data_IF_545494640530
#
_entry.id   IF_545494640530
#
_cell.length_a   1.000
_cell.length_b   1.000
_cell.length_c   1.000
_cell.angle_alpha   90.00
_cell.angle_beta   90.00
_cell.angle_gamma   90.00
#
_symmetry.space_group_name_H-M   'P 1'
#
loop_
_entity.id
_entity.type
_entity.pdbx_description
1 polymer ?
#
# COMPACT_ATOMS: atom_id res chain seq x y z
N UNK A 1 -5.23 -1.08 24.84
CA UNK A 1 -5.63 -0.67 23.40
C UNK A 1 -4.17 -1.30 22.62
N UNK A 2 -4.14 -2.38 22.00
CA UNK A 2 -2.94 -2.35 20.82
C UNK A 2 -3.19 -1.96 19.74
N UNK A 3 -2.79 -0.63 19.07
CA UNK A 3 -2.91 -0.27 17.98
C UNK A 3 -1.73 -0.96 16.72
N UNK A 4 -2.18 -1.63 15.37
CA UNK A 4 -1.36 -1.37 14.56
C UNK A 4 -1.66 -0.23 13.14
N UNK A 5 -0.46 0.25 12.92
CA UNK A 5 0.16 0.78 11.74
C UNK A 5 0.51 0.45 10.60
N UNK A 6 -0.55 0.74 9.46
CA UNK A 6 -0.02 0.36 7.90
C UNK A 6 0.10 1.60 7.07
N UNK A 7 1.03 1.55 6.60
CA UNK A 7 1.07 2.54 5.27
C UNK A 7 1.50 2.26 3.92
N UNK A 8 0.48 2.64 2.52
CA UNK A 8 1.86 2.55 1.59
C UNK A 8 1.05 3.21 0.16
N UNK A 9 1.60 3.25 -0.62
CA UNK A 9 1.03 3.63 -1.94
C UNK A 9 0.84 2.82 -3.18
N UNK A 10 -0.94 1.83 -2.42
CA UNK A 10 -1.27 0.50 -2.96
C UNK A 10 -1.64 1.26 -4.29
N UNK A 11 -0.83 -0.06 -5.59
CA UNK A 11 -1.44 0.48 -6.92
C UNK A 11 -1.55 -0.60 -7.39
N UNK A 12 -2.34 -1.94 -7.81
CA UNK A 12 -3.76 -1.89 -6.59
C UNK A 12 -3.09 -2.85 -5.24
N UNK A 13 -3.73 -2.53 -3.95
CA UNK A 13 -3.36 -3.27 -3.01
C UNK A 13 -3.98 -4.76 -3.13
N UNK A 14 -2.64 -5.67 -3.18
CA UNK A 14 -2.27 -7.08 -3.51
C UNK A 14 -2.39 -7.89 -2.02
N UNK A 15 -2.71 -9.17 -2.39
CA UNK A 15 -2.51 -10.33 -1.42
C UNK A 15 -1.63 -9.94 -0.62
N UNK A 16 -0.33 -10.11 -1.18
CA UNK A 16 1.28 -9.73 -0.54
C UNK A 16 1.59 -8.29 0.60
N UNK A 17 0.33 -7.39 0.09
CA UNK A 17 0.01 -6.42 0.93
C UNK A 17 -1.00 -6.64 2.45
N UNK A 18 -1.71 -7.34 1.77
CA UNK A 18 -3.21 -7.55 2.94
C UNK A 18 -2.38 -9.19 3.99
N UNK A 19 -1.00 -9.20 3.40
CA UNK A 19 -0.39 -10.38 4.33
C UNK A 19 0.12 -9.58 5.77
N UNK A 20 0.46 -8.25 5.75
CA UNK A 20 0.65 -7.67 6.12
C UNK A 20 -0.17 -7.11 7.29
N UNK A 21 -1.28 -6.37 6.83
CA UNK A 21 -2.93 -5.93 6.87
C UNK A 21 -3.62 -6.95 7.81
N UNK A 22 -3.29 -8.50 7.50
CA UNK A 22 -3.85 -9.68 8.24
C UNK A 22 -2.81 -10.09 9.42
N UNK A 23 -1.45 -9.65 9.32
CA UNK A 23 -0.68 -9.58 10.48
C UNK A 23 -1.18 -8.30 11.77
N UNK A 24 -1.51 -7.12 11.04
CA UNK A 24 -2.04 -6.24 12.11
C UNK A 24 -3.49 -6.45 12.53
N UNK A 25 -3.95 -7.03 11.92
CA UNK A 25 -5.46 -7.29 12.44
C UNK A 25 -5.52 -8.52 13.36
N UNK A 26 -4.17 -9.65 13.11
CA UNK A 26 -4.66 -10.56 13.98
C UNK A 26 -4.06 -10.25 15.81
N UNK A 27 -3.19 -9.18 15.58
CA UNK A 27 -2.02 -8.96 16.67
C UNK A 27 -2.76 -7.75 17.52
N UNK A 28 -3.27 -7.09 16.96
CA UNK A 28 -3.45 -5.38 17.23
C UNK A 28 -5.28 -5.77 17.63
N UNK A 29 -5.81 -4.72 18.85
CA UNK A 29 -6.90 -4.27 18.82
C UNK A 29 -7.66 -3.58 17.75
N UNK A 30 -7.25 -2.38 17.08
CA UNK A 30 -7.39 -2.01 16.10
C UNK A 30 -6.46 -2.19 15.36
N UNK A 31 -6.31 -2.18 13.80
CA UNK A 31 -5.73 -1.81 12.83
C UNK A 31 -6.39 -0.14 11.87
N UNK A 32 -5.41 0.57 11.73
CA UNK A 32 -5.23 1.84 10.63
C UNK A 32 -4.15 1.45 9.62
N UNK A 33 -5.06 1.51 8.03
CA UNK A 33 -4.48 1.17 6.52
C UNK A 33 -4.37 2.39 6.04
N UNK A 34 -3.49 3.48 6.07
CA UNK A 34 -3.14 4.48 5.68
C UNK A 34 -3.01 4.71 3.90
N UNK A 35 -3.77 4.74 3.84
CA UNK A 35 -3.72 4.44 2.06
C UNK A 35 -3.73 5.55 1.08
N UNK A 36 -2.48 5.60 0.43
CA UNK A 36 -1.81 6.72 -0.06
C UNK A 36 -2.08 7.12 -1.75
N UNK A 37 -3.13 8.02 -1.91
CA UNK A 37 -3.69 8.45 -2.55
C UNK A 37 -3.30 9.29 -3.67
N UNK A 38 -2.25 9.27 -4.94
CA UNK A 38 -1.67 9.78 -5.62
C UNK A 38 -2.41 10.90 -6.32
N UNK A 39 -1.98 12.26 -6.14
CA UNK A 39 -2.38 13.35 -7.41
C UNK A 39 -1.69 13.78 -7.91
N UNK A 40 -2.38 14.18 -9.31
CA UNK A 40 -1.24 15.06 -10.07
C UNK A 40 -1.28 16.78 -9.16
N UNK A 41 -0.26 17.08 -9.45
CA UNK A 41 -0.08 18.75 -9.31
C UNK A 41 -0.36 19.13 -10.23
N UNK A 42 -1.12 20.34 -9.54
CA UNK A 42 -1.65 21.53 -10.25
C UNK A 42 -1.47 22.07 -11.59
N UNK A 43 0.03 22.63 -10.95
CA UNK A 43 0.41 23.18 -12.40
C UNK A 43 0.43 21.98 -13.54
N UNK A 44 0.12 22.62 -14.55
CA UNK A 44 0.60 21.79 -15.97
C UNK A 44 1.78 21.14 -16.40
N UNK A 45 2.98 21.98 -15.83
CA UNK A 45 4.01 21.54 -16.42
C UNK A 45 4.88 20.57 -15.55
N UNK A 46 4.47 20.98 -14.48
CA UNK A 46 5.03 19.61 -13.05
C UNK A 46 4.32 18.33 -13.03
N UNK A 47 3.05 18.48 -13.42
CA UNK A 47 1.96 17.73 -14.07
C UNK A 47 2.58 16.78 -14.94
N UNK A 48 2.66 17.05 -16.14
CA UNK A 48 3.60 17.03 -17.25
C UNK A 48 4.56 15.89 -17.22
N UNK A 49 5.70 16.76 -16.14
CA UNK A 49 6.66 15.73 -15.97
C UNK A 49 6.42 14.97 -15.15
N UNK A 50 5.93 15.07 -14.28
CA UNK A 50 5.13 13.81 -13.31
C UNK A 50 4.59 12.31 -14.46
N UNK A 51 3.99 13.10 -15.08
CA UNK A 51 3.71 11.80 -15.85
C UNK A 51 4.53 11.34 -16.42
N UNK A 52 5.11 11.68 -17.66
CA UNK A 52 6.58 11.54 -17.98
C UNK A 52 7.43 10.70 -17.21
N UNK A 53 7.49 10.85 -15.89
CA UNK A 53 8.99 10.01 -14.81
C UNK A 53 7.72 8.43 -14.42
N UNK A 54 6.42 8.54 -14.35
CA UNK A 54 5.96 7.57 -14.34
C UNK A 54 5.99 6.44 -15.80
N UNK A 55 6.43 7.34 -16.89
CA UNK A 55 5.76 6.36 -18.30
C UNK A 55 7.66 4.99 -18.26
N UNK A 56 8.18 6.22 -17.62
CA UNK A 56 9.51 5.05 -17.67
C UNK A 56 9.55 4.11 -16.42
N UNK A 57 9.04 3.99 -15.78
CA UNK A 57 9.17 2.93 -14.58
C UNK A 57 7.92 2.08 -14.57
N UNK A 58 8.12 1.02 -14.43
CA UNK A 58 6.89 0.24 -15.21
C UNK A 58 5.66 -0.20 -14.48
N UNK A 59 4.75 0.02 -14.43
CA UNK A 59 3.28 0.18 -13.94
C UNK A 59 3.24 1.96 -13.87
N UNK A 60 2.54 2.83 -14.95
CA UNK A 60 2.42 4.08 -15.67
C UNK A 60 1.41 4.58 -13.75
N UNK A 61 1.37 6.10 -13.94
CA UNK A 61 0.76 6.57 -12.46
C UNK A 61 -0.60 6.30 -12.66
N UNK A 62 -1.26 5.46 -11.56
CA UNK A 62 -3.02 5.76 -11.55
C UNK A 62 -3.39 7.14 -12.29
N UNK A 63 -4.25 6.94 -13.20
CA UNK A 63 -5.15 8.00 -13.71
C UNK A 63 -6.01 8.26 -12.06
N UNK A 64 -6.18 9.54 -11.50
CA UNK A 64 -6.56 9.91 -10.31
C UNK A 64 -8.54 9.33 -10.49
N UNK A 65 -8.78 9.51 -11.29
CA UNK A 65 -10.44 8.84 -10.94
C UNK A 65 -10.25 7.23 -10.90
N UNK A 66 -9.39 6.87 -11.86
CA UNK A 66 -9.32 5.23 -11.52
C UNK A 66 -8.65 4.82 -9.54
N UNK A 67 -7.57 5.58 -9.68
CA UNK A 67 -6.82 5.61 -8.29
C UNK A 67 -8.09 5.70 -7.16
N UNK A 68 -9.26 6.56 -7.34
CA UNK A 68 -10.17 6.78 -6.46
C UNK A 68 -11.49 5.67 -6.48
N UNK A 69 -11.35 5.40 -8.06
CA UNK A 69 -12.81 4.14 -8.28
C UNK A 69 -12.08 2.66 -7.53
N UNK A 70 -11.07 2.51 -7.51
CA UNK A 70 -9.95 1.23 -6.87
C UNK A 70 -10.38 1.53 -5.27
N UNK A 71 -9.84 2.67 -5.05
CA UNK A 71 -10.10 2.74 -3.61
C UNK A 71 -11.23 2.51 -3.12
N UNK A 72 -12.10 3.33 -3.24
CA UNK A 72 -13.84 3.38 -2.61
C UNK A 72 -14.24 1.81 -2.77
N UNK A 73 -13.86 0.64 -4.03
CA UNK A 73 -13.75 -0.39 -3.80
C UNK A 73 -13.22 -1.15 -2.23
N UNK A 74 -11.85 -1.41 -2.53
CA UNK A 74 -10.93 -1.56 -0.93
C UNK A 74 -11.25 -1.15 -0.12
N UNK A 75 -11.89 0.30 0.31
CA UNK A 75 -12.51 1.25 1.54
C UNK A 75 -13.76 0.20 1.68
N UNK A 76 -14.38 0.16 0.76
CA UNK A 76 -15.71 -0.30 1.36
C UNK A 76 -15.97 -2.45 1.50
N UNK A 77 -14.81 -2.81 1.23
CA UNK A 77 -14.51 -4.22 1.36
C UNK A 77 -14.22 -4.02 2.99
N UNK A 78 -12.62 -3.89 2.94
CA UNK A 78 -11.94 -3.28 4.72
C UNK A 78 -12.76 -2.83 5.50
N UNK A 79 -13.39 -1.75 5.62
CA UNK A 79 -14.25 -1.28 6.49
C UNK A 79 -15.60 -2.72 7.23
N UNK A 80 -15.60 -3.56 6.49
CA UNK A 80 -16.24 -4.41 6.35
C UNK A 80 -15.70 -5.79 7.50
N UNK A 81 -14.31 -5.35 7.93
CA UNK A 81 -13.27 -6.29 9.10
C UNK A 81 -13.34 -5.64 10.11
N UNK A 82 -13.82 -6.25 11.35
CA UNK A 82 -13.55 -5.60 12.50
C UNK A 82 -12.52 -4.90 12.72
N UNK A 83 -12.45 -4.14 13.35
CA UNK A 83 -10.97 -3.38 13.68
C UNK A 83 -10.28 -2.40 12.98
N UNK A 84 -10.85 -2.04 11.46
CA UNK A 84 -10.23 -2.22 10.43
C UNK A 84 -10.27 -0.53 10.15
N UNK A 85 -9.44 0.03 10.19
CA UNK A 85 -10.11 1.36 9.44
C UNK A 85 -9.30 2.06 8.79
N UNK A 86 -9.59 2.64 7.37
CA UNK A 86 -8.99 3.04 6.64
C UNK A 86 -9.30 4.60 5.94
N UNK A 87 -8.21 5.29 5.95
CA UNK A 87 -7.44 6.69 5.93
C UNK A 87 -7.01 7.25 4.94
N UNK A 88 -7.77 7.96 4.01
CA UNK A 88 -6.98 8.15 2.41
C UNK A 88 -6.44 9.77 2.73
N UNK A 89 -4.69 9.10 2.33
CA UNK A 89 -3.84 10.31 2.29
C UNK A 89 -3.37 11.10 1.37
N UNK A 90 -3.61 11.95 0.76
CA UNK A 90 -3.76 12.83 -0.80
C UNK A 90 -2.18 13.64 -0.95
N UNK A 91 -1.79 13.40 -1.31
CA UNK A 91 -0.33 13.69 -1.81
C UNK A 91 0.00 15.50 -2.20
N UNK A 92 -1.19 15.90 -2.70
CA UNK A 92 -1.56 17.68 -3.31
C UNK A 92 -2.70 17.66 -2.15
N UNK A 93 -2.61 17.38 -0.71
CA UNK A 93 -4.34 17.60 -0.22
C UNK A 93 -3.45 19.11 -0.20
N UNK A 94 -4.86 20.16 0.40
CA UNK A 94 -4.44 21.52 0.73
C UNK A 94 -5.46 21.37 2.29
N UNK A 95 -4.92 22.72 2.68
CA UNK A 95 -6.20 23.30 3.58
C UNK A 95 -7.20 24.16 3.07
N UNK A 96 -8.36 24.54 4.10
CA UNK A 96 -9.01 25.76 3.65
C UNK A 96 -8.91 26.85 2.68
N UNK A 97 -7.30 27.40 3.15
CA UNK A 97 -7.11 28.33 2.61
C UNK A 97 -5.76 28.36 1.37
N UNK A 98 -5.91 26.92 0.81
CA UNK A 98 -5.27 26.40 -0.04
C UNK A 98 -3.39 25.99 0.13
N UNK A 99 -3.19 26.20 1.34
CA UNK A 99 -1.59 25.76 1.94
C UNK A 99 -1.42 24.04 2.15
N UNK A 100 -0.70 23.37 1.48
CA UNK A 100 -0.42 22.10 1.42
C UNK A 100 -0.65 21.90 3.06
N UNK A 101 -1.19 20.72 3.23
CA UNK A 101 -1.42 20.08 4.14
C UNK A 101 0.18 19.10 4.74
N UNK A 102 -0.04 19.40 6.13
CA UNK A 102 1.34 18.89 6.76
C UNK A 102 1.79 17.35 6.03
N UNK A 103 0.27 16.47 6.65
CA UNK A 103 0.21 15.31 5.85
C UNK A 103 -0.08 14.93 4.53
N UNK A 104 0.62 14.60 4.15
CA UNK A 104 0.72 13.98 2.87
C UNK A 104 1.35 12.80 2.03
N UNK A 105 1.49 12.52 3.18
CA UNK A 105 2.02 10.82 2.49
C UNK A 105 2.08 9.64 4.02
N UNK A 106 1.55 8.30 3.44
CA UNK A 106 0.96 7.50 4.42
C UNK A 106 2.30 7.37 5.80
N UNK A 107 3.81 7.52 5.33
CA UNK A 107 4.35 7.64 6.12
C UNK A 107 4.50 8.58 7.29
N UNK A 108 4.22 9.74 6.67
CA UNK A 108 3.93 11.20 7.67
C UNK A 108 2.78 11.13 8.45
N UNK A 109 1.36 10.56 7.67
CA UNK A 109 0.34 9.77 8.48
C UNK A 109 0.79 9.21 9.56
N UNK A 110 1.81 8.07 9.64
CA UNK A 110 2.21 7.22 10.75
C UNK A 110 2.69 8.16 11.48
N UNK A 111 4.15 8.77 11.52
CA UNK A 111 4.99 9.22 12.14
C UNK A 111 3.71 10.56 12.83
N UNK A 112 2.15 10.90 12.38
CA UNK A 112 2.01 11.99 13.73
C UNK A 112 0.99 11.00 14.17
N UNK A 113 0.59 9.94 14.18
CA UNK A 113 0.01 9.17 15.21
C UNK A 113 0.99 8.79 16.18
N UNK A 114 1.91 8.27 15.55
CA UNK A 114 3.11 8.03 16.68
C UNK A 114 3.28 9.41 17.55
N UNK A 115 3.65 10.37 16.65
CA UNK A 115 3.52 11.70 18.10
C UNK A 115 2.25 11.87 19.13
N UNK A 116 0.97 11.52 18.33
CA UNK A 116 -0.26 11.81 18.87
C UNK A 116 -0.26 10.29 20.59
N UNK A 117 0.54 9.36 20.38
CA UNK A 117 0.55 8.41 21.31
C UNK A 117 2.00 8.93 22.45
N UNK A 118 2.80 9.35 21.47
CA UNK A 118 4.10 9.78 22.69
C UNK A 118 3.07 11.01 23.79
N UNK A 119 2.49 11.96 22.86
CA UNK A 119 1.45 13.01 23.86
C UNK A 119 0.72 12.46 25.03
N UNK A 120 0.10 11.42 24.61
CA UNK A 120 -1.09 10.35 24.99
C UNK A 120 -0.95 9.26 25.22
N UNK A 121 0.27 8.86 26.00
CA UNK A 121 0.56 7.35 26.48
C UNK A 121 -0.19 6.53 26.73
N UNK A 122 -1.56 7.20 27.40
CA UNK A 122 -2.31 5.99 28.17
C UNK A 122 -3.14 5.83 27.06
N UNK A 123 -3.44 6.43 25.83
CA UNK A 123 -4.36 5.91 24.73
C UNK A 123 -4.19 4.21 24.91
N UNK A 124 -2.79 3.63 24.07
CA UNK A 124 -2.99 2.80 23.70
C UNK A 124 -1.18 1.71 24.87
N UNK A 125 -1.67 0.94 25.05
CA UNK A 125 -0.91 0.05 25.45
C UNK A 125 0.30 0.05 24.10
N UNK A 126 0.37 -0.61 23.39
CA UNK A 126 1.49 -0.68 22.36
C UNK A 126 0.69 -0.42 21.23
N UNK A 127 2.06 0.21 19.98
CA UNK A 127 1.58 0.58 18.85
C UNK A 127 2.19 0.02 17.75
N UNK A 128 2.43 -1.15 16.89
CA UNK A 128 2.87 -1.87 15.97
C UNK A 128 3.18 -0.97 14.27
N UNK A 129 3.88 -0.81 13.82
CA UNK A 129 3.92 -0.70 12.71
C UNK A 129 4.50 -1.54 11.48
N UNK A 130 3.83 -1.70 10.69
CA UNK A 130 4.03 -2.45 9.41
C UNK A 130 4.30 -1.95 8.31
N UNK A 131 4.97 -2.88 7.48
CA UNK A 131 5.89 -2.32 6.46
C UNK A 131 6.88 -3.56 5.61
N UNK A 132 7.37 -3.52 4.53
CA UNK A 132 8.65 -4.07 4.52
C UNK A 132 10.15 -2.92 4.49
N UNK A 133 10.77 -3.87 4.19
CA UNK A 133 12.01 -3.27 4.98
C UNK A 133 12.53 -1.80 4.07
N UNK A 134 11.76 -1.76 2.75
CA UNK A 134 11.75 -0.03 2.01
C UNK A 134 11.37 0.63 2.33
N UNK A 135 10.21 0.60 3.48
CA UNK A 135 9.20 1.40 3.63
C UNK A 135 9.64 1.35 4.93
N UNK A 136 10.32 0.82 5.81
CA UNK A 136 10.57 1.22 7.12
C UNK A 136 11.61 1.99 7.29
N UNK A 137 12.88 2.06 6.19
CA UNK A 137 14.08 3.19 6.09
C UNK A 137 13.73 4.54 6.38
N UNK A 138 12.17 5.15 6.17
CA UNK A 138 12.12 6.49 6.75
C UNK A 138 12.29 6.45 8.59
N UNK A 139 11.40 5.64 8.74
CA UNK A 139 11.55 5.27 10.21
C UNK A 139 12.83 5.29 11.36
N UNK A 140 13.75 4.40 11.01
CA UNK A 140 14.72 4.34 11.25
C UNK A 140 15.92 5.26 11.13
N UNK A 141 15.55 5.91 10.39
CA UNK A 141 16.39 8.06 10.27
C UNK A 141 15.88 8.34 11.49
N UNK A 142 14.72 8.82 11.90
CA UNK A 142 14.15 9.48 12.81
C UNK A 142 14.71 8.90 14.62
N UNK A 143 15.31 10.02 15.08
CA UNK A 143 16.00 9.74 16.22
C UNK A 143 14.37 9.78 17.43
N UNK A 144 13.61 9.98 17.01
CA UNK A 144 12.30 9.88 17.62
C UNK A 144 11.91 8.67 17.78
N UNK A 145 11.56 7.77 16.44
CA UNK A 145 11.28 6.37 16.49
C UNK A 145 12.27 5.69 16.83
N UNK A 146 13.61 5.79 16.84
CA UNK A 146 14.31 4.78 17.60
C UNK A 146 14.35 4.89 19.22
N UNK A 147 14.04 6.15 19.37
CA UNK A 147 13.92 6.27 20.84
C UNK A 147 12.81 5.25 21.09
N UNK A 148 11.45 5.59 20.71
CA UNK A 148 10.64 4.74 20.89
C UNK A 148 10.49 3.24 20.62
N UNK A 149 11.49 2.53 19.84
CA UNK A 149 11.60 1.13 19.18
C UNK A 149 12.34 0.99 20.21
N UNK A 150 13.26 1.63 20.89
CA UNK A 150 14.67 1.38 21.98
C UNK A 150 13.89 1.09 23.43
N UNK A 151 12.42 1.92 23.61
CA UNK A 151 11.63 1.98 24.81
C UNK A 151 10.87 0.80 24.63
N UNK A 152 10.87 -0.40 23.88
CA UNK A 152 9.71 -0.87 23.36
C UNK A 152 8.19 -0.76 23.48
N UNK A 153 7.77 0.83 23.18
CA UNK A 153 6.78 1.73 23.11
C UNK A 153 5.75 1.37 21.60
N UNK A 154 7.17 1.00 20.51
CA UNK A 154 6.84 0.52 19.00
C UNK A 154 7.62 -0.48 18.99
N UNK A 155 6.46 -1.44 17.51
CA UNK A 155 6.90 -2.58 17.52
C UNK A 155 6.77 -2.32 15.75
N UNK A 156 7.66 -3.05 15.34
CA UNK A 156 7.78 -3.14 13.83
C UNK A 156 7.73 -5.12 13.10
N UNK A 157 6.24 -5.19 12.24
CA UNK A 157 6.30 -6.35 11.57
C UNK A 157 5.64 -7.13 11.92
N UNK A 158 5.35 -7.05 13.28
CA UNK A 158 4.80 -8.14 14.01
C UNK A 158 5.46 -9.23 14.97
N UNK A 159 6.99 -8.80 14.72
CA UNK A 159 8.26 -9.53 15.10
C UNK A 159 8.95 -8.39 16.27
N UNK A 160 8.95 -9.57 17.48
CA UNK A 160 8.98 -9.00 19.05
C UNK A 160 10.82 -8.96 19.13
N UNK A 161 11.51 -7.84 19.38
CA UNK A 161 12.87 -7.73 19.67
C UNK A 161 12.68 -8.79 21.09
N UNK A 162 13.82 -8.93 21.10
CA UNK A 162 14.63 -9.85 22.57
C UNK A 162 14.85 -8.87 23.72
N UNK A 163 15.57 -7.80 22.80
CA UNK A 163 16.07 -6.18 23.55
C UNK A 163 15.91 -5.39 22.71
N UNK A 164 15.89 -4.25 23.54
CA UNK A 164 16.05 -2.84 22.34
C UNK A 164 16.57 -2.48 21.47
N UNK A 165 17.96 -3.01 21.69
CA UNK A 165 18.98 -3.03 20.80
C UNK A 165 18.84 -3.75 18.97
N UNK A 166 18.06 -4.80 19.80
CA UNK A 166 17.90 -5.42 18.58
C UNK A 166 17.49 -4.42 16.95
N UNK A 167 16.87 -3.37 16.87
CA UNK A 167 16.13 -3.12 16.05
C UNK A 167 17.47 -2.10 15.35
N UNK A 168 18.31 -2.00 15.51
CA UNK A 168 19.60 -1.92 15.25
C UNK A 168 20.49 -2.77 14.74
N UNK A 169 20.89 -3.51 15.75
CA UNK A 169 21.83 -4.73 14.92
C UNK A 169 21.47 -5.71 14.23
N UNK A 170 19.74 -5.94 14.76
CA UNK A 170 19.22 -7.49 13.73
C UNK A 170 17.90 -7.08 12.96
N UNK A 171 17.61 -5.84 12.56
CA UNK A 171 16.78 -5.09 11.74
C UNK A 171 15.80 -6.25 11.20
N UNK A 172 17.32 -6.54 10.03
CA UNK A 172 17.03 -7.78 8.85
C UNK A 172 16.66 -9.06 9.20
N UNK A 173 16.88 -9.62 10.28
CA UNK A 173 16.44 -10.64 11.14
C UNK A 173 15.08 -10.24 11.55
N UNK A 174 14.90 -9.53 12.16
CA UNK A 174 13.09 -9.04 12.73
C UNK A 174 12.39 -8.70 11.28
N UNK A 175 12.82 -8.05 10.02
CA UNK A 175 12.08 -8.05 9.05
C UNK A 175 11.48 -9.01 8.25
N UNK A 176 12.76 -10.12 7.90
CA UNK A 176 12.38 -11.76 7.87
C UNK A 176 11.22 -12.40 8.96
N UNK A 177 11.47 -12.42 10.16
CA UNK A 177 9.98 -12.73 11.07
C UNK A 177 9.23 -12.16 10.78
N UNK A 178 8.76 -10.39 10.70
CA UNK A 178 7.55 -10.39 10.07
C UNK A 178 7.14 -10.44 8.45
N UNK A 179 8.14 -11.08 7.66
CA UNK A 179 7.67 -11.18 6.78
C UNK A 179 6.56 -12.78 6.86
N UNK A 180 7.66 -13.45 7.87
CA UNK A 180 6.97 -15.06 8.59
C UNK A 180 5.48 -15.01 9.26
N UNK A 181 5.79 -13.99 9.71
CA UNK A 181 4.43 -13.92 11.02
C UNK A 181 3.23 -13.46 9.82
N UNK A 182 3.51 -12.40 8.92
CA UNK A 182 2.57 -11.91 7.83
C UNK A 182 1.91 -13.05 6.95
N UNK A 183 3.02 -13.71 6.96
CA UNK A 183 2.55 -15.38 5.87
C UNK A 183 1.89 -16.14 6.52
N UNK A 184 2.28 -16.47 7.65
CA UNK A 184 1.12 -16.81 8.66
C UNK A 184 -0.07 -16.27 8.89
N UNK A 185 -0.17 -15.33 8.84
CA UNK A 185 -1.44 -14.42 9.29
C UNK A 185 -2.31 -14.55 8.09
N UNK A 186 -1.57 -14.36 6.79
CA UNK A 186 -2.19 -14.61 5.30
C UNK A 186 -3.17 -16.16 5.26
N UNK A 187 -1.88 -17.06 5.62
CA UNK A 187 -2.43 -18.72 6.03
C UNK A 187 -3.65 -18.55 6.62
N UNK A 188 -3.95 -18.34 7.95
CA UNK A 188 -4.90 -18.32 9.28
C UNK A 188 -6.16 -17.35 8.76
N UNK A 189 -6.15 -16.38 7.61
CA UNK A 189 -7.32 -16.09 6.74
C UNK A 189 -8.10 -16.70 5.80
N UNK A 190 -7.04 -17.24 4.89
CA UNK A 190 -7.90 -18.27 4.05
C UNK A 190 -8.30 -19.60 4.58
N UNK A 191 -7.77 -20.17 5.61
CA UNK A 191 -8.36 -21.14 6.75
C UNK A 191 -9.52 -20.69 6.97
N UNK A 192 -9.82 -19.58 7.69
CA UNK A 192 -11.25 -18.88 7.85
C UNK A 192 -12.61 -18.91 6.79
N UNK A 193 -11.30 -18.59 5.84
CA UNK A 193 -12.59 -18.56 4.66
C UNK A 193 -12.98 -20.58 3.89
N UNK A 194 -12.07 -21.17 4.44
CA UNK A 194 -12.28 -22.42 4.26
C UNK A 194 -11.47 -23.05 2.96
N UNK A 195 -10.45 -22.21 2.80
CA UNK A 195 -9.27 -22.42 1.50
C UNK A 195 -8.11 -22.82 2.09
N UNK A 196 -7.57 -24.03 2.51
CA UNK A 196 -5.90 -24.20 2.73
C UNK A 196 -5.68 -24.39 1.66
N UNK A 197 -4.49 -23.63 1.80
CA UNK A 197 -3.34 -22.93 0.19
C UNK A 197 -2.07 -23.56 1.20
N UNK A 198 -1.27 -24.42 0.21
CA UNK A 198 0.22 -25.08 0.52
C UNK A 198 0.90 -23.73 0.92
N UNK A 199 2.29 -23.99 1.80
CA UNK A 199 3.11 -22.68 1.77
C UNK A 199 3.77 -22.17 0.42
N UNK A 200 4.03 -22.98 -0.88
CA UNK A 200 4.59 -22.83 -2.01
C UNK A 200 3.63 -21.33 -2.42
N UNK A 201 1.86 -21.98 -2.46
CA UNK A 201 0.82 -20.65 -3.11
C UNK A 201 0.93 -19.65 -1.80
N UNK A 202 0.85 -19.43 -0.29
CA UNK A 202 0.92 -18.50 0.17
C UNK A 202 2.21 -17.74 0.16
N UNK A 203 3.04 -18.21 -0.15
CA UNK A 203 4.45 -17.54 -0.96
C UNK A 203 4.41 -16.59 -2.13
N UNK A 204 3.86 -17.88 -2.95
CA UNK A 204 3.73 -17.05 -4.63
C UNK A 204 2.45 -15.59 -4.16
N UNK A 205 1.66 -15.80 -3.47
CA UNK A 205 0.18 -14.58 -3.03
C UNK A 205 1.29 -13.47 -2.19
N UNK A 206 2.02 -13.44 -1.64
CA UNK A 206 2.55 -12.75 -0.54
C UNK A 206 3.59 -11.84 -1.35
N UNK A 207 4.31 -12.73 -2.50
CA UNK A 207 5.03 -11.79 -3.02
C UNK A 207 4.66 -10.91 -4.63
N UNK A 208 3.81 -11.06 -4.16
CA UNK A 208 3.09 -10.36 -5.59
C UNK A 208 3.26 -8.73 -5.15
N UNK A 209 3.53 -8.01 -6.08
CA UNK A 209 3.23 -6.46 -6.42
C UNK A 209 2.55 -6.17 -7.41
N UNK A 210 1.62 -5.08 -7.14
CA UNK A 210 0.58 -4.11 -7.75
C UNK A 210 1.59 -4.34 -9.25
N UNK A 211 2.56 -3.93 -9.28
CA UNK A 211 3.07 -3.73 -10.60
C UNK A 211 2.88 -5.34 -11.65
N UNK A 212 2.96 -5.89 -11.26
CA UNK A 212 2.55 -7.33 -11.42
C UNK A 212 1.13 -7.65 -12.10
N UNK A 213 0.21 -7.15 -11.12
CA UNK A 213 -1.08 -7.56 -11.30
C UNK A 213 -1.73 -6.45 -12.30
N UNK A 214 -1.21 -5.29 -12.60
CA UNK A 214 -1.21 -4.46 -13.77
C UNK A 214 -0.85 -4.61 -14.67
N UNK A 215 0.24 -5.78 -15.09
CA UNK A 215 0.52 -6.07 -16.04
C UNK A 215 0.07 -7.53 -16.72
N UNK A 216 -0.62 -8.17 -15.66
CA UNK A 216 -1.39 -9.67 -16.09
C UNK A 216 -2.74 -8.85 -16.43
N UNK A 217 -2.68 -8.01 -15.63
CA UNK A 217 -4.68 -7.30 -16.41
C UNK A 217 -4.46 -6.81 -17.31
N UNK A 218 -3.33 -6.26 -17.79
CA UNK A 218 -3.28 -5.29 -19.14
C UNK A 218 -3.62 -6.54 -20.39
N UNK A 219 -3.32 -7.97 -20.24
CA UNK A 219 -3.74 -8.65 -21.09
C UNK A 219 -4.47 -9.39 -21.28
N UNK A 220 -5.21 -9.81 -22.18
CA UNK A 220 -6.92 -10.87 -22.08
C UNK A 220 -6.81 -11.77 -21.03
N UNK A 221 -5.72 -12.62 -21.71
CA UNK A 221 -5.61 -13.81 -21.48
C UNK A 221 -4.89 -14.23 -20.22
N UNK A 222 -4.08 -13.18 -19.66
CA UNK A 222 -3.87 -13.55 -17.76
C UNK A 222 -4.62 -12.77 -17.06
N UNK A 223 -5.79 -11.78 -17.84
CA UNK A 223 -6.66 -11.05 -16.87
C UNK A 223 -7.37 -11.83 -15.48
N UNK A 224 -7.26 -13.05 -15.50
CA UNK A 224 -7.94 -14.17 -15.02
C UNK A 224 -6.92 -14.65 -13.36
N UNK A 225 -5.68 -14.48 -14.28
CA UNK A 225 -4.44 -14.57 -13.25
C UNK A 225 -4.05 -13.57 -12.17
N UNK A 226 -4.68 -12.24 -12.77
CA UNK A 226 -4.23 -10.88 -12.18
C UNK A 226 -5.27 -11.04 -10.80
N UNK A 227 -6.53 -11.87 -11.40
CA UNK A 227 -7.73 -11.54 -10.25
C UNK A 227 -7.74 -12.40 -8.87
N UNK A 228 -6.21 -13.89 -8.90
CA UNK A 228 -6.10 -14.44 -8.29
C UNK A 228 -5.36 -13.64 -6.75
N UNK A 229 -4.15 -12.87 -7.29
CA UNK A 229 -3.23 -11.56 -6.68
C UNK A 229 -4.26 -10.59 -6.14
N UNK A 230 -5.56 -10.17 -5.92
CA UNK A 230 -6.28 -9.85 -5.38
C UNK A 230 -6.55 -9.87 -4.13
N UNK A 231 -6.92 -9.16 -2.94
CA UNK A 231 -6.88 -9.47 -1.49
C UNK A 231 -7.90 -10.47 -1.29
N UNK A 232 -8.01 -11.80 -0.60
CA UNK A 232 -8.81 -12.57 -0.40
C UNK A 232 -10.26 -11.85 0.28
N UNK A 233 -10.40 -10.50 0.90
CA UNK A 233 -11.53 -10.01 1.27
C UNK A 233 -12.57 -9.84 0.89
N UNK A 234 -12.03 -9.14 -0.59
CA UNK A 234 -12.87 -8.93 -1.83
C UNK A 234 -13.89 -10.38 -2.39
N UNK A 235 -14.60 -9.96 -2.60
CA UNK A 235 -15.88 -11.01 -3.41
C UNK A 235 -15.17 -10.61 -4.50
N UNK A 236 -16.14 -11.96 -5.17
CA UNK A 236 -15.72 -12.15 -6.90
C UNK A 236 -16.06 -10.66 -7.59
N UNK A 237 -16.99 -10.14 -7.57
CA UNK A 237 -17.83 -9.49 -8.23
C UNK A 237 -16.94 -7.53 -8.15
N UNK A 238 -16.27 -7.36 -6.61
CA UNK A 238 -15.41 -6.44 -6.29
C UNK A 238 -13.76 -6.69 -6.99
N UNK A 239 -13.59 -8.39 -7.04
CA UNK A 239 -12.47 -8.25 -7.64
C UNK A 239 -12.88 -8.24 -9.52
N UNK A 240 -13.55 -8.49 -9.21
CA UNK A 240 -14.31 -8.45 -11.36
C UNK A 240 -14.13 -7.17 -11.74
N UNK A 241 -14.31 -6.14 -10.88
CA UNK A 241 -14.97 -4.24 -10.99
C UNK A 241 -13.07 -3.61 -11.30
N UNK A 242 -12.32 -3.85 -10.09
CA UNK A 242 -10.80 -3.69 -10.16
C UNK A 242 -10.39 -4.35 -11.30
N UNK A 243 -9.82 -5.30 -11.82
CA UNK A 243 -9.63 -6.19 -13.29
C UNK A 243 -10.16 -5.02 -13.99
N UNK A 244 -11.32 -4.68 -14.58
CA UNK A 244 -12.02 -4.45 -15.59
C UNK A 244 -11.69 -2.69 -15.56
N UNK A 245 -11.46 -2.22 -14.28
CA UNK A 245 -11.21 -0.63 -14.40
C UNK A 245 -9.90 -0.39 -14.88
N UNK A 246 -8.58 -1.90 -14.55
CA UNK A 246 -7.37 -1.70 -14.72
C UNK A 246 -7.24 -2.40 -16.59
N UNK A 247 -7.91 -2.94 -16.39
CA UNK A 247 -8.26 -3.21 -18.14
C UNK A 247 -8.12 -1.77 -18.74
N UNK A 248 -9.43 -1.19 -18.45
CA UNK A 248 -9.55 0.28 -19.37
C UNK A 248 -8.67 1.22 -19.23
N UNK A 249 -7.68 1.47 -18.28
CA UNK A 249 -7.16 2.32 -17.70
C UNK A 249 -5.73 1.79 -18.53
N UNK A 250 -5.34 0.70 -19.21
CA UNK A 250 -4.33 0.12 -20.04
C UNK A 250 -4.71 0.55 -21.35
N UNK A 251 -6.13 0.17 -21.70
CA UNK A 251 -6.18 1.08 -23.12
C UNK A 251 -6.59 2.25 -23.61
N UNK A 252 -6.66 3.02 -22.23
CA UNK A 252 -6.92 4.15 -22.28
C UNK A 252 -5.16 5.08 -22.72
N UNK A 253 -4.04 4.19 -21.85
CA UNK A 253 -2.81 4.43 -22.32
C UNK A 253 -2.06 4.13 -23.08
N UNK A 254 -2.66 2.90 -23.93
CA UNK A 254 -2.30 2.50 -25.31
C UNK A 254 -2.82 3.82 -26.33
N UNK A 255 -3.96 3.99 -26.49
CA UNK A 255 -4.96 5.20 -27.39
C UNK A 255 -3.63 6.12 -26.87
N UNK A 256 -3.40 7.08 -25.87
CA UNK A 256 -2.95 8.06 -25.91
C UNK A 256 -1.31 8.18 -26.06
N UNK A 257 -0.66 7.05 -25.92
CA UNK A 257 0.95 6.93 -26.60
C UNK A 257 1.00 6.68 -28.18
N UNK A 258 -0.18 6.20 -28.50
CA UNK A 258 -0.16 6.29 -30.63
C UNK A 258 -0.61 7.23 -30.49
N UNK A 259 -1.76 8.25 -29.99
CA UNK A 259 -1.93 9.28 -30.40
C UNK A 259 -0.39 10.35 -29.99
N UNK A 260 0.44 10.33 -29.58
CA UNK A 260 1.45 11.02 -29.02
C UNK A 260 2.42 10.77 -30.05
N UNK A 261 2.77 9.53 -30.49
CA UNK A 261 3.25 9.31 -31.08
C UNK A 261 3.16 9.71 -32.94
N UNK A 262 1.71 9.74 -32.94
CA UNK A 262 1.55 10.27 -34.50
C UNK A 262 1.81 11.31 -35.00
N UNK A 263 1.51 12.25 -33.51
CA UNK A 263 1.71 13.53 -33.66
C UNK A 263 3.45 13.81 -33.50
N UNK A 264 4.26 13.15 -33.20
CA UNK A 264 6.08 13.46 -33.40
C UNK A 264 5.96 12.75 -34.40
N UNK A 265 5.56 12.15 -35.09
CA UNK A 265 5.66 11.53 -36.85
C UNK A 265 5.17 12.61 -37.88
N UNK A 266 4.00 13.02 -37.50
CA UNK A 266 3.79 14.16 -38.09
C UNK A 266 4.65 15.57 -38.14
N UNK A 267 5.26 15.43 -36.39
CA UNK A 267 6.06 16.41 -36.55
C UNK A 267 7.17 16.44 -38.17
N UNK A 268 7.72 15.10 -37.72
CA UNK A 268 8.74 15.04 -38.26
C UNK A 268 8.73 14.95 -40.04
N UNK A 269 7.48 14.81 -40.39
CA UNK A 269 7.06 14.58 -41.84
C UNK A 269 6.97 15.94 -42.46
N UNK A 270 6.75 17.53 -41.82
CA UNK A 270 5.81 18.48 -41.93
C UNK A 270 7.26 19.37 -41.60
N UNK A 271 8.66 19.10 -41.30
CA UNK A 271 9.93 19.78 -41.09
C UNK A 271 10.75 19.29 -41.94
#
# INVERSE_FOLDING_TARGET
MKLGLYGGGFKPFTTGHFAKLADAIRDNDRAILFYGMQQLPKDPKKAKAQKLRGIGKSGGLYDEQVAKSIFDIYKTALERIPGVEVVPIYSQAVDSQGNPMAIRSPVGAIFNKLEDYVSNPELYEKVTVYGDKASMAPYMRSPTFKELAKSGRIQFGGAVPESPDDYTDKLDDLMVKGEEEARSALRDFYLSKGQDLTDDEIADLQSVRGTSVRNLASMPETSAEAKRYLPPFLDESEKDMIIQILIGQSENQKLQTESQLRHIIRGFIRG
#
